data_IF_183393762602
#
_entry.id   IF_183393762602
#
_cell.length_a   1.000
_cell.length_b   1.000
_cell.length_c   1.000
_cell.angle_alpha   90.00
_cell.angle_beta   90.00
_cell.angle_gamma   90.00
#
_symmetry.space_group_name_H-M   'P 1'
#
loop_
_entity.id
_entity.type
_entity.pdbx_description
1 polymer ?
#
# COMPACT_ATOMS: atom_id res chain seq x y z
N UNK A 1 11.10 4.38 2.69
CA UNK A 1 12.31 3.64 2.53
C UNK A 1 12.20 2.76 1.11
N UNK A 2 11.43 2.20 0.29
CA UNK A 2 12.05 2.32 -0.73
C UNK A 2 11.61 3.39 -1.52
N UNK A 3 11.64 4.51 -1.80
CA UNK A 3 11.57 5.89 -2.76
C UNK A 3 13.49 6.21 -2.33
N UNK A 4 13.66 6.32 -1.22
CA UNK A 4 14.67 6.59 -0.69
C UNK A 4 16.07 5.77 -1.58
N UNK A 5 15.81 4.54 -1.43
CA UNK A 5 16.50 3.31 -1.78
C UNK A 5 16.89 4.07 -3.50
N UNK A 6 15.62 3.91 -3.98
CA UNK A 6 15.35 4.67 -5.76
C UNK A 6 16.39 5.51 -5.97
N UNK A 7 16.44 6.67 -4.86
CA UNK A 7 17.38 7.43 -5.20
C UNK A 7 18.37 7.75 -4.99
N UNK A 8 19.28 6.99 -3.93
CA UNK A 8 20.39 6.43 -3.74
C UNK A 8 20.70 6.00 -5.07
N UNK A 9 19.86 4.42 -5.12
CA UNK A 9 20.65 3.43 -6.60
C UNK A 9 20.56 4.58 -7.90
N UNK A 10 19.98 5.88 -8.43
CA UNK A 10 19.84 5.99 -9.23
C UNK A 10 20.57 7.07 -9.18
N UNK A 11 20.87 7.70 -8.52
CA UNK A 11 22.34 8.92 -8.47
C UNK A 11 23.63 7.60 -8.34
N UNK A 12 23.72 6.60 -7.71
CA UNK A 12 25.38 5.88 -7.93
C UNK A 12 25.18 5.16 -9.52
N UNK A 13 23.72 4.81 -9.84
CA UNK A 13 24.24 4.21 -11.19
C UNK A 13 24.46 5.23 -12.42
N UNK A 14 23.81 6.52 -12.41
CA UNK A 14 24.62 7.74 -13.19
C UNK A 14 25.96 8.44 -12.69
N UNK A 15 26.03 8.08 -11.54
CA UNK A 15 27.71 8.46 -11.11
C UNK A 15 28.26 7.13 -11.79
N UNK A 16 28.05 5.92 -11.59
CA UNK A 16 28.90 5.08 -12.40
C UNK A 16 29.20 5.14 -13.84
N UNK A 17 27.88 5.42 -14.61
CA UNK A 17 27.88 5.15 -15.81
C UNK A 17 28.54 6.66 -16.78
N UNK A 18 28.35 7.81 -15.99
CA UNK A 18 28.60 9.20 -16.64
C UNK A 18 30.23 9.56 -16.13
N UNK A 19 30.87 9.13 -14.82
CA UNK A 19 31.99 8.71 -14.73
C UNK A 19 32.70 7.78 -15.00
N UNK A 20 32.56 6.28 -14.27
CA UNK A 20 33.19 5.37 -14.10
C UNK A 20 33.58 4.71 -15.60
N UNK A 21 32.40 3.96 -15.97
CA UNK A 21 32.54 3.77 -16.88
C UNK A 21 32.68 3.92 -18.39
N UNK A 22 31.72 4.98 -19.27
CA UNK A 22 32.14 5.77 -20.41
C UNK A 22 31.84 7.34 -19.98
N UNK A 23 32.75 7.72 -19.84
CA UNK A 23 32.99 9.34 -19.58
C UNK A 23 32.94 10.07 -21.36
N UNK A 24 31.89 10.48 -21.25
CA UNK A 24 31.33 11.13 -22.64
C UNK A 24 30.82 12.93 -22.29
N UNK A 25 31.69 13.75 -23.02
CA UNK A 25 31.56 14.53 -23.17
C UNK A 25 30.59 15.78 -24.64
N UNK A 26 29.68 15.66 -23.40
CA UNK A 26 28.02 16.09 -23.72
C UNK A 26 28.15 17.67 -23.76
N UNK A 27 28.62 18.31 -24.76
CA UNK A 27 28.03 20.27 -24.70
C UNK A 27 29.08 20.49 -23.53
N UNK A 28 30.61 20.15 -23.01
CA UNK A 28 31.63 20.29 -22.21
C UNK A 28 31.00 20.27 -21.15
N UNK A 29 30.30 19.89 -20.51
CA UNK A 29 29.75 19.35 -19.00
C UNK A 29 30.29 18.75 -18.53
N UNK A 30 30.31 18.87 -17.27
CA UNK A 30 30.91 17.96 -16.13
C UNK A 30 30.51 16.98 -16.06
N UNK A 31 31.23 15.84 -16.01
CA UNK A 31 30.72 14.22 -15.93
C UNK A 31 29.90 14.33 -15.08
N UNK A 32 30.24 14.99 -13.71
CA UNK A 32 28.84 15.12 -12.36
C UNK A 32 28.56 16.10 -12.42
N UNK A 33 27.57 16.24 -13.14
CA UNK A 33 26.29 16.93 -13.37
C UNK A 33 25.03 16.59 -12.20
N UNK A 34 25.42 16.82 -11.04
CA UNK A 34 24.44 16.58 -10.29
C UNK A 34 23.16 17.44 -10.54
N UNK A 35 23.08 18.45 -11.10
CA UNK A 35 22.05 19.22 -11.45
C UNK A 35 21.33 18.51 -12.54
N UNK A 36 21.80 18.21 -13.53
CA UNK A 36 20.92 17.00 -14.69
C UNK A 36 20.81 15.64 -14.17
N UNK A 37 21.19 15.39 -12.94
CA UNK A 37 20.31 14.41 -12.51
C UNK A 37 19.31 14.23 -11.76
N UNK A 38 19.13 15.27 -10.94
CA UNK A 38 18.30 15.19 -10.44
C UNK A 38 16.44 15.32 -10.48
N UNK A 39 16.31 15.40 -11.76
CA UNK A 39 15.34 15.24 -12.65
C UNK A 39 14.75 13.91 -12.65
N UNK A 40 15.36 12.85 -13.06
CA UNK A 40 15.89 11.56 -13.18
C UNK A 40 15.87 10.82 -12.25
N UNK A 41 16.48 11.18 -10.95
CA UNK A 41 16.49 10.73 -9.94
C UNK A 41 15.18 11.28 -9.01
N UNK A 42 14.60 11.67 -9.42
CA UNK A 42 13.31 11.89 -8.59
C UNK A 42 12.12 11.53 -9.30
N UNK A 43 11.98 11.14 -10.46
CA UNK A 43 11.60 10.34 -11.09
C UNK A 43 11.33 8.64 -10.58
N UNK A 44 12.60 8.13 -10.81
CA UNK A 44 13.05 6.79 -10.12
C UNK A 44 12.22 6.47 -8.43
N UNK A 45 12.85 7.61 -8.09
CA UNK A 45 12.10 7.74 -6.26
C UNK A 45 11.06 7.98 -6.02
N UNK A 46 10.21 8.37 -6.99
CA UNK A 46 8.52 8.18 -6.91
C UNK A 46 8.15 6.93 -7.98
N UNK A 47 8.56 6.31 -8.44
CA UNK A 47 8.24 5.30 -9.06
C UNK A 47 8.84 4.13 -8.11
N UNK A 48 9.27 3.95 -7.49
CA UNK A 48 10.08 3.00 -6.81
C UNK A 48 8.87 3.06 -5.16
N UNK A 49 8.49 4.57 -4.78
CA UNK A 49 7.67 4.93 -3.62
C UNK A 49 6.32 4.06 -3.92
N UNK A 50 5.56 4.74 -5.31
CA UNK A 50 4.16 4.47 -5.87
C UNK A 50 4.56 2.73 -5.47
N UNK A 51 4.99 1.90 -6.61
CA UNK A 51 5.18 0.59 -6.61
C UNK A 51 4.77 -0.45 -5.49
N UNK A 52 6.27 -0.04 -4.37
CA UNK A 52 6.12 -0.32 -2.94
C UNK A 52 4.59 0.21 -2.28
N UNK A 53 4.43 1.10 -2.44
CA UNK A 53 2.87 1.31 -1.85
C UNK A 53 1.79 0.37 -2.06
N UNK A 54 1.72 -0.04 -3.64
CA UNK A 54 0.70 -0.84 -3.65
C UNK A 54 1.13 -2.13 -3.81
N UNK A 55 2.04 -2.62 -3.67
CA UNK A 55 2.47 -4.06 -3.50
C UNK A 55 2.48 -4.45 -2.15
N UNK A 56 2.67 -3.36 -0.94
CA UNK A 56 2.43 -3.05 0.31
C UNK A 56 0.75 -3.59 0.93
N UNK A 57 0.47 -2.33 0.14
CA UNK A 57 -1.63 -2.80 -0.06
C UNK A 57 -1.54 -3.58 -0.25
N UNK A 58 -1.17 -4.99 -1.09
CA UNK A 58 -1.73 -6.08 -2.00
C UNK A 58 -1.28 -7.02 -0.67
N UNK A 59 0.17 -6.85 -0.22
CA UNK A 59 0.53 -8.01 0.55
C UNK A 59 -0.42 -7.75 2.55
N UNK A 60 -0.40 -6.40 2.89
CA UNK A 60 -1.59 -6.28 3.88
C UNK A 60 -2.28 -6.66 3.90
N UNK A 61 -2.87 -6.04 2.80
CA UNK A 61 -4.79 -6.57 2.72
C UNK A 61 -4.56 -8.06 2.57
N UNK A 62 -4.08 -8.94 2.18
CA UNK A 62 -4.02 -10.68 1.33
C UNK A 62 -4.92 -10.28 0.09
N UNK A 63 -4.64 -9.45 -0.88
CA UNK A 63 -5.18 -9.38 -2.17
C UNK A 63 -4.34 -9.98 -3.08
N UNK A 64 -4.48 -10.58 -3.34
CA UNK A 64 -4.25 -11.29 -4.79
C UNK A 64 -5.16 -12.25 -5.94
N UNK A 65 -4.67 -12.12 -7.20
CA UNK A 65 -5.69 -12.51 -8.06
C UNK A 65 -6.33 -13.89 -8.35
N UNK A 66 -7.39 -14.13 -8.15
CA UNK A 66 -8.43 -15.24 -7.80
C UNK A 66 -8.48 -15.67 -6.38
N UNK A 67 -8.64 -15.26 -5.65
CA UNK A 67 -8.84 -14.88 -4.02
C UNK A 67 -10.78 -14.44 -3.82
N UNK A 68 -11.39 -15.67 -2.99
CA UNK A 68 -12.49 -15.33 -3.04
C UNK A 68 -13.11 -14.59 -2.31
N UNK A 69 -13.62 -13.36 -2.43
CA UNK A 69 -14.11 -12.49 -1.35
C UNK A 69 -14.92 -12.86 -0.18
N UNK A 70 -14.37 -12.48 0.47
CA UNK A 70 -15.07 -12.70 1.93
C UNK A 70 -15.88 -11.61 2.45
N UNK A 71 -17.10 -11.34 2.12
CA UNK A 71 -18.39 -10.33 2.64
C UNK A 71 -18.54 -10.45 3.81
N UNK A 72 -19.15 -9.90 4.17
CA UNK A 72 -20.44 -10.44 5.83
C UNK A 72 -21.46 -10.21 5.11
N UNK A 73 -21.44 -9.67 4.13
CA UNK A 73 -23.17 -9.42 3.18
C UNK A 73 -22.81 -9.05 1.61
N UNK A 74 -23.77 -9.52 0.84
CA UNK A 74 -23.32 -8.68 -0.74
C UNK A 74 -23.66 -7.92 -0.54
N UNK A 75 -24.58 -7.01 0.15
CA UNK A 75 -25.34 -5.66 0.29
C UNK A 75 -24.18 -4.86 0.88
N UNK A 76 -23.18 -5.13 1.61
CA UNK A 76 -21.68 -4.20 2.08
C UNK A 76 -21.25 -3.24 0.84
N UNK A 77 -21.00 -4.02 -0.20
CA UNK A 77 -20.77 -3.00 -1.11
C UNK A 77 -21.51 -2.07 -2.30
N UNK A 78 -22.80 -2.10 -1.84
CA UNK A 78 -24.35 -1.47 -2.59
C UNK A 78 -24.59 -0.94 -1.86
N UNK A 79 -25.64 -0.90 -0.82
CA UNK A 79 -26.49 0.00 -0.03
C UNK A 79 -26.33 -0.41 1.41
N UNK A 80 -25.94 -0.81 2.36
CA UNK A 80 -25.54 -1.13 3.30
C UNK A 80 -24.40 -1.34 4.26
N UNK A 81 -24.46 -0.65 5.27
CA UNK A 81 -23.16 -1.09 6.39
C UNK A 81 -23.34 -1.88 7.00
N UNK A 82 -22.16 -2.90 7.43
CA UNK A 82 -21.79 -3.84 8.71
C UNK A 82 -20.60 -3.23 9.73
N UNK A 83 -21.27 -3.68 10.98
CA UNK A 83 -20.28 -3.88 11.76
C UNK A 83 -20.19 -5.11 12.47
N UNK A 84 -19.06 -5.89 11.80
CA UNK A 84 -18.25 -7.09 12.49
C UNK A 84 -18.13 -7.20 13.67
N UNK A 85 -18.24 -8.00 14.73
CA UNK A 85 -17.54 -8.37 16.06
C UNK A 85 -16.61 -9.58 15.62
N UNK A 86 -15.59 -9.53 15.65
CA UNK A 86 -14.65 -11.32 15.72
C UNK A 86 -14.78 -11.42 17.37
N UNK A 87 -15.24 -12.69 17.36
CA UNK A 87 -15.24 -13.52 18.96
C UNK A 87 -13.97 -14.62 18.77
N UNK A 88 -12.83 -13.95 18.78
CA UNK A 88 -11.31 -14.68 18.36
C UNK A 88 -10.46 -14.20 19.48
N UNK A 89 -10.74 -14.98 20.91
CA UNK A 89 -9.65 -14.96 21.79
C UNK A 89 -10.20 -13.99 23.15
N UNK A 90 -11.04 -13.67 23.03
CA UNK A 90 -12.02 -12.49 23.77
C UNK A 90 -13.29 -12.39 24.58
N UNK A 91 -13.34 -11.98 25.89
CA UNK A 91 -14.50 -12.71 26.70
C UNK A 91 -15.91 -11.66 25.83
N UNK A 92 -16.17 -11.40 25.06
CA UNK A 92 -17.19 -10.94 23.92
C UNK A 92 -18.64 -11.38 24.66
N UNK A 93 -19.37 -11.04 25.48
CA UNK A 93 -20.47 -11.29 25.64
C UNK A 93 -21.50 -11.21 24.58
N UNK A 94 -21.85 -12.06 24.12
CA UNK A 94 -23.01 -11.73 22.90
C UNK A 94 -24.50 -11.20 23.36
N UNK A 95 -24.40 -11.48 24.70
CA UNK A 95 -25.73 -10.69 25.25
C UNK A 95 -25.95 -9.21 25.16
N UNK A 96 -24.15 -8.57 25.63
CA UNK A 96 -24.01 -7.54 25.92
C UNK A 96 -23.96 -6.50 24.31
N UNK A 97 -23.44 -7.28 23.57
CA UNK A 97 -23.69 -6.80 22.14
C UNK A 97 -25.05 -6.98 21.45
N UNK A 98 -25.88 -7.34 21.80
CA UNK A 98 -27.34 -7.60 21.70
C UNK A 98 -27.92 -6.61 22.07
N UNK A 99 -27.64 -6.24 23.19
CA UNK A 99 -28.06 -5.09 24.22
C UNK A 99 -27.60 -3.79 23.60
N UNK A 100 -26.52 -4.13 23.22
CA UNK A 100 -25.78 -2.35 22.54
C UNK A 100 -26.45 -2.18 21.10
N UNK A 101 -26.47 -2.93 20.78
CA UNK A 101 -27.27 -2.97 18.97
C UNK A 101 -28.85 -2.73 18.88
N UNK A 102 -29.55 -3.14 20.48
CA UNK A 102 -30.88 -2.68 20.64
C UNK A 102 -31.47 -1.31 20.63
N UNK A 103 -29.88 -0.44 21.27
CA UNK A 103 -30.02 0.77 21.40
C UNK A 103 -29.98 1.79 19.91
N UNK A 104 -29.74 1.06 19.08
CA UNK A 104 -29.55 1.73 17.85
C UNK A 104 -30.38 1.36 16.62
N UNK A 105 -31.05 1.98 15.51
CA UNK A 105 -31.69 1.36 14.25
C UNK A 105 -31.06 0.11 13.61
N UNK A 106 -30.59 -0.70 13.88
CA UNK A 106 -30.00 -1.67 13.53
C UNK A 106 -31.30 -2.74 12.78
N UNK A 107 -31.16 -2.67 11.18
CA UNK A 107 -31.22 -3.68 10.17
C UNK A 107 -31.88 -5.05 10.24
N UNK A 108 -30.82 -5.25 10.81
CA UNK A 108 -30.63 -6.77 10.71
C UNK A 108 -29.28 -7.27 11.44
N UNK A 109 -30.08 -8.44 12.49
CA UNK A 109 -28.03 -8.77 13.06
C UNK A 109 -28.23 -10.20 13.00
N UNK A 110 -27.35 -10.83 12.50
CA UNK A 110 -27.15 -12.32 12.16
C UNK A 110 -25.61 -12.54 12.90
N UNK A 111 -25.40 -13.53 13.51
CA UNK A 111 -24.74 -14.29 14.24
C UNK A 111 -24.43 -15.38 13.30
N UNK A 112 -22.82 -15.58 12.99
CA UNK A 112 -22.38 -16.36 11.85
C UNK A 112 -21.33 -16.90 13.11
N UNK A 113 -21.37 -18.19 13.09
CA UNK A 113 -20.60 -19.29 13.54
C UNK A 113 -19.17 -19.96 12.52
N UNK A 114 -18.37 -19.32 12.73
CA UNK A 114 -16.89 -19.10 11.70
C UNK A 114 -16.55 -20.83 11.51
#
# INVERSE_FOLDING_TARGET
>A
ALGLFGAGAKVGFEYWASWLDWPVNVGGKPWDSLPAFVPLTFEIMVLFAGVSTVIALFIVSKLYPGKKPQLISPRVTNDQFALAFEHTGGNVNVAEVYDLLKGYNVVEIEERVA
#
